data_IF_847014419032
#
_entry.id   IF_847014419032
#
_cell.length_a   1.000
_cell.length_b   1.000
_cell.length_c   1.000
_cell.angle_alpha   90.00
_cell.angle_beta   90.00
_cell.angle_gamma   90.00
#
_symmetry.space_group_name_H-M   'P 1'
#
loop_
_entity.id
_entity.type
_entity.pdbx_description
1 polymer ?
#
# COMPACT_ATOMS: atom_id res chain seq x y z
N UNK A 1 -11.54 -8.09 4.63
CA UNK A 1 -10.77 -8.20 4.70
C UNK A 1 -9.68 -6.92 4.11
N UNK A 2 -8.50 -7.22 4.77
CA UNK A 2 -7.24 -6.39 5.07
C UNK A 2 -6.65 -5.93 3.66
N UNK A 3 -5.92 -4.87 3.00
CA UNK A 3 -5.66 -4.41 1.86
C UNK A 3 -4.30 -5.26 1.80
N UNK A 4 -3.68 -5.54 2.61
CA UNK A 4 -2.42 -6.54 3.33
C UNK A 4 -2.54 -7.58 2.46
N UNK A 5 -3.70 -8.18 2.99
CA UNK A 5 -4.10 -9.96 2.12
C UNK A 5 -4.08 -9.61 0.83
N UNK A 6 -4.77 -8.27 0.58
CA UNK A 6 -4.91 -8.55 -1.20
C UNK A 6 -3.69 -8.20 -1.72
N UNK A 7 -2.75 -7.42 -1.40
CA UNK A 7 -1.23 -7.05 -1.53
C UNK A 7 -0.64 -8.47 -1.78
N UNK A 8 -0.47 -9.16 -0.83
CA UNK A 8 0.44 -10.15 -0.85
C UNK A 8 -0.53 -11.61 -1.85
N UNK A 9 -1.84 -11.42 -2.07
CA UNK A 9 -1.94 -12.42 -3.04
C UNK A 9 -1.59 -11.87 -4.67
N UNK A 10 -1.27 -10.44 -4.71
CA UNK A 10 -0.86 -9.97 -6.10
C UNK A 10 -0.01 -10.08 -6.09
N UNK A 11 1.44 -10.55 -4.95
CA UNK A 11 2.52 -10.41 -4.78
C UNK A 11 3.24 -12.33 -5.43
N UNK A 12 1.80 -13.34 -5.05
CA UNK A 12 1.75 -14.34 -5.67
C UNK A 12 1.86 -14.74 -6.81
N UNK A 13 2.87 -15.59 -7.70
CA UNK A 13 2.48 -16.11 -8.58
C UNK A 13 1.49 -16.90 -9.46
N UNK A 14 0.65 -16.50 -10.46
CA UNK A 14 -0.16 -17.53 -10.55
C UNK A 14 -0.86 -18.80 -10.33
N UNK A 15 0.67 -20.16 -10.28
CA UNK A 15 0.45 -20.76 -9.91
C UNK A 15 0.38 -21.42 -8.57
N UNK A 16 1.16 -20.45 -7.82
CA UNK A 16 1.11 -20.33 -6.37
C UNK A 16 -0.21 -19.78 -5.80
N UNK A 17 -1.11 -19.12 -6.06
CA UNK A 17 -2.00 -18.80 -6.00
C UNK A 17 -3.56 -19.58 -5.78
N UNK A 18 -3.49 -20.15 -7.37
CA UNK A 18 -4.23 -21.22 -7.34
C UNK A 18 -3.98 -22.48 -6.88
N UNK A 19 -2.99 -22.69 -6.80
CA UNK A 19 -2.30 -24.08 -5.70
C UNK A 19 -2.86 -23.71 -4.07
N UNK A 20 -2.61 -22.45 -3.74
CA UNK A 20 -2.87 -21.91 -2.55
C UNK A 20 -4.78 -22.13 -2.12
N UNK A 21 -5.38 -21.16 -3.17
CA UNK A 21 -7.06 -20.84 -2.86
C UNK A 21 -7.37 -22.08 -3.14
N UNK A 22 -7.14 -23.68 -4.22
CA UNK A 22 -8.05 -24.71 -3.94
C UNK A 22 -7.69 -25.35 -3.17
N UNK A 23 -6.49 -25.75 -2.42
CA UNK A 23 -6.72 -26.28 -1.00
C UNK A 23 -7.04 -25.57 0.12
N UNK A 24 -6.46 -24.08 0.27
CA UNK A 24 -6.36 -23.70 1.64
C UNK A 24 -8.30 -23.16 1.72
N UNK A 25 -8.51 -23.33 0.45
CA UNK A 25 -10.50 -22.65 0.91
C UNK A 25 -11.08 -23.33 0.01
N UNK A 26 -10.64 -24.22 -1.00
CA UNK A 26 -11.81 -25.43 -1.72
C UNK A 26 -11.37 -26.82 -0.86
N UNK A 27 -10.66 -26.63 -0.04
CA UNK A 27 -9.91 -27.95 0.31
C UNK A 27 -9.72 -28.96 -0.59
N UNK A 28 -9.15 -29.04 -1.66
CA UNK A 28 -8.70 -30.21 -3.06
C UNK A 28 -7.94 -30.56 -2.28
N UNK A 29 -7.82 -31.54 -2.55
CA UNK A 29 -6.67 -32.61 -2.77
C UNK A 29 -5.56 -32.55 -3.71
N UNK A 30 -4.30 -32.72 -3.91
CA UNK A 30 -3.34 -32.21 -4.53
C UNK A 30 -2.82 -32.63 -5.85
N UNK A 31 -3.75 -33.51 -5.63
CA UNK A 31 -3.80 -34.86 -7.11
C UNK A 31 -4.55 -34.28 -8.01
N UNK A 32 -6.05 -33.67 -7.36
CA UNK A 32 -7.09 -33.03 -8.58
C UNK A 32 -6.26 -31.45 -8.54
N UNK A 33 -5.94 -30.43 -8.38
CA UNK A 33 -5.00 -29.41 -8.32
C UNK A 33 -3.90 -29.35 -9.63
N UNK A 34 -2.90 -30.73 -9.21
CA UNK A 34 -1.72 -31.10 -9.77
C UNK A 34 -2.24 -31.54 -11.47
N UNK A 35 -3.45 -31.73 -11.38
CA UNK A 35 -4.09 -32.13 -12.63
C UNK A 35 -4.89 -30.51 -13.54
N UNK A 36 -5.65 -29.78 -12.73
CA UNK A 36 -5.66 -28.28 -12.85
C UNK A 36 -4.78 -27.12 -13.51
N UNK A 37 -3.05 -27.44 -12.53
CA UNK A 37 -2.19 -26.83 -13.00
C UNK A 37 -1.60 -27.37 -14.20
N UNK A 38 -1.67 -28.65 -14.56
CA UNK A 38 -0.95 -29.33 -15.83
C UNK A 38 0.12 -29.68 -14.70
N UNK A 39 0.51 -30.30 -13.51
CA UNK A 39 1.66 -30.10 -12.54
C UNK A 39 1.54 -31.48 -12.26
N UNK A 40 2.79 -32.11 -11.31
CA UNK A 40 2.42 -33.27 -10.56
C UNK A 40 2.17 -32.87 -9.24
N UNK A 41 1.92 -34.14 -7.78
CA UNK A 41 0.96 -33.19 -6.96
C UNK A 41 1.73 -33.26 -5.91
N UNK A 42 3.59 -33.31 -6.16
CA UNK A 42 4.18 -32.52 -5.45
C UNK A 42 4.82 -31.52 -6.16
N UNK A 43 4.86 -30.84 -6.75
CA UNK A 43 4.69 -29.62 -7.24
C UNK A 43 3.73 -28.79 -6.95
N UNK A 44 2.45 -29.39 -6.82
CA UNK A 44 1.44 -28.50 -6.30
C UNK A 44 0.96 -28.22 -4.97
N UNK A 45 1.84 -29.05 -3.80
CA UNK A 45 2.39 -29.07 -2.59
C UNK A 45 2.93 -27.96 -2.19
N UNK A 46 4.55 -27.75 -3.44
CA UNK A 46 5.43 -27.01 -3.29
C UNK A 46 5.12 -25.40 -4.05
N UNK A 47 4.38 -25.25 -4.60
CA UNK A 47 3.43 -24.19 -5.08
C UNK A 47 3.11 -23.94 -3.66
N UNK A 48 1.66 -23.94 -2.91
CA UNK A 48 1.08 -24.08 -2.13
C UNK A 48 1.96 -23.42 -0.98
N UNK A 49 2.95 -24.64 -0.20
CA UNK A 49 3.74 -24.42 0.39
C UNK A 49 4.63 -22.95 0.30
N UNK A 50 5.00 -22.85 -0.74
CA UNK A 50 5.61 -21.67 -0.94
C UNK A 50 4.89 -20.17 -0.83
N UNK A 51 3.44 -20.34 -1.52
CA UNK A 51 2.11 -19.59 -1.31
C UNK A 51 2.40 -19.42 0.36
N UNK A 52 1.85 -20.21 1.04
CA UNK A 52 1.79 -20.68 2.37
C UNK A 52 3.45 -19.58 3.40
N UNK A 53 4.58 -20.07 2.90
CA UNK A 53 5.59 -19.35 2.92
C UNK A 53 5.48 -17.77 2.75
N UNK A 54 5.41 -17.09 1.96
CA UNK A 54 5.32 -15.90 1.77
C UNK A 54 3.73 -14.85 2.42
N UNK A 55 2.84 -15.93 2.59
CA UNK A 55 1.81 -15.26 3.60
C UNK A 55 2.28 -15.32 4.57
N UNK A 56 3.28 -15.80 5.59
CA UNK A 56 3.36 -15.84 6.60
C UNK A 56 4.88 -15.04 6.61
N UNK A 57 5.19 -15.04 5.85
CA UNK A 57 6.31 -13.72 5.88
C UNK A 57 5.69 -12.68 6.01
N UNK A 58 4.71 -12.41 5.47
CA UNK A 58 3.98 -10.82 5.79
C UNK A 58 3.31 -10.74 6.63
N UNK A 59 2.58 -11.88 7.43
CA UNK A 59 1.69 -12.17 8.87
C UNK A 59 2.46 -12.22 10.04
N UNK A 60 4.03 -12.19 9.77
CA UNK A 60 5.36 -12.21 10.95
C UNK A 60 5.45 -10.62 10.91
N UNK A 61 5.33 -9.73 10.20
CA UNK A 61 5.38 -8.37 10.72
C UNK A 61 4.12 -8.44 11.43
N UNK A 62 3.98 -8.05 12.23
CA UNK A 62 2.58 -7.46 13.41
C UNK A 62 2.20 -6.69 12.93
N UNK A 63 0.77 -6.10 12.20
CA UNK A 63 -0.04 -4.87 11.03
C UNK A 63 0.37 -4.02 12.46
N UNK A 64 0.73 -2.69 12.03
CA UNK A 64 0.66 -1.74 13.01
C UNK A 64 -0.68 -1.67 13.15
N UNK A 65 -1.09 -0.95 14.51
CA UNK A 65 -2.23 -0.86 14.62
C UNK A 65 -2.65 0.57 14.19
N UNK A 66 -3.82 0.85 14.22
CA UNK A 66 -4.58 2.37 13.90
C UNK A 66 -3.96 2.83 14.05
N UNK A 67 -3.54 3.54 16.20
CA UNK A 67 -3.50 4.04 16.37
C UNK A 67 -1.71 4.45 15.75
N UNK A 68 -0.71 3.59 15.73
CA UNK A 68 0.50 3.82 15.00
C UNK A 68 0.88 4.36 13.83
N UNK A 69 -0.07 3.88 12.92
CA UNK A 69 -1.04 4.79 11.34
C UNK A 69 -0.97 6.12 11.47
N UNK A 70 -2.30 6.09 12.20
CA UNK A 70 -2.36 7.67 12.68
C UNK A 70 -1.21 8.59 13.10
N UNK A 71 -0.66 8.09 13.75
CA UNK A 71 0.66 8.90 14.71
C UNK A 71 1.57 9.04 13.66
N UNK A 72 1.93 8.04 12.65
CA UNK A 72 2.90 8.14 11.75
C UNK A 72 2.31 9.29 10.76
N UNK A 73 0.80 9.57 9.86
CA UNK A 73 0.11 9.99 9.14
C UNK A 73 0.37 11.50 9.79
N UNK A 74 0.17 11.56 10.80
CA UNK A 74 -0.08 13.18 11.56
C UNK A 74 1.30 13.78 11.29
N UNK A 75 2.45 13.08 12.37
CA UNK A 75 3.95 13.10 11.93
C UNK A 75 4.63 13.67 10.58
N UNK A 76 4.06 12.91 9.42
CA UNK A 76 4.38 13.11 8.43
C UNK A 76 3.76 14.07 7.37
N UNK A 77 2.25 14.51 8.01
CA UNK A 77 1.35 15.68 8.03
C UNK A 77 1.95 16.78 7.96
N UNK A 78 2.66 17.00 9.36
CA UNK A 78 3.20 17.92 9.90
C UNK A 78 4.68 18.67 9.53
N UNK A 79 4.88 17.22 9.55
CA UNK A 79 6.38 17.77 8.60
C UNK A 79 6.52 18.34 7.14
N UNK A 80 5.21 17.83 6.74
CA UNK A 80 5.29 17.90 5.13
C UNK A 80 5.18 19.65 5.24
N UNK A 81 4.28 19.80 5.67
CA UNK A 81 3.48 20.95 5.97
C UNK A 81 4.53 21.88 6.37
N UNK A 82 5.11 21.94 7.22
CA UNK A 82 6.77 22.84 7.83
C UNK A 82 7.51 22.53 6.66
N UNK A 83 7.57 22.06 5.92
CA UNK A 83 8.75 22.17 5.22
C UNK A 83 9.99 20.87 5.74
N UNK A 84 9.92 20.63 6.73
CA UNK A 84 10.63 19.79 7.48
C UNK A 84 11.79 18.36 6.61
N UNK A 85 11.89 18.88 6.18
CA UNK A 85 12.92 17.92 4.82
C UNK A 85 13.69 15.98 5.97
N UNK A 86 14.24 16.99 7.14
CA UNK A 86 14.94 15.99 8.42
C UNK A 86 13.87 15.45 8.68
N UNK A 87 13.13 15.61 9.11
CA UNK A 87 11.87 15.20 10.03
C UNK A 87 11.24 14.20 8.91
N UNK A 88 10.55 14.52 7.52
CA UNK A 88 10.97 13.34 6.93
C UNK A 88 11.55 12.60 6.72
N UNK A 89 12.71 12.67 6.52
CA UNK A 89 13.26 11.17 6.23
C UNK A 89 13.72 10.61 7.40
N UNK A 90 13.44 10.71 8.69
CA UNK A 90 13.41 9.94 9.80
C UNK A 90 12.24 8.83 9.74
N UNK A 91 11.26 9.57 9.37
CA UNK A 91 9.57 8.80 9.43
C UNK A 91 9.52 8.12 8.49
N UNK A 92 10.57 8.06 7.22
CA UNK A 92 10.64 7.71 5.81
C UNK A 92 11.74 6.22 5.69
N UNK A 93 11.32 4.74 4.78
CA UNK A 93 12.28 4.36 5.10
C UNK A 93 12.95 4.39 3.77
N UNK A 94 14.82 4.07 4.06
CA UNK A 94 15.33 4.92 3.33
C UNK A 94 14.84 3.96 1.74
N UNK A 95 14.62 3.08 1.38
CA UNK A 95 13.67 2.17 0.37
C UNK A 95 12.49 2.61 0.23
N UNK A 96 12.00 3.79 1.04
CA UNK A 96 10.26 3.98 0.90
C UNK A 96 9.85 4.34 -0.89
N UNK A 97 8.99 3.85 -0.68
CA UNK A 97 8.41 3.86 -2.27
C UNK A 97 6.92 5.23 -1.98
N UNK A 98 6.91 6.08 -3.33
CA UNK A 98 5.90 6.87 -3.71
C UNK A 98 4.97 6.30 -4.78
N UNK A 99 4.03 6.10 -4.79
CA UNK A 99 3.06 5.78 -5.83
C UNK A 99 1.90 6.93 -5.84
N UNK A 100 1.70 7.17 -7.21
CA UNK A 100 0.05 8.23 -7.67
C UNK A 100 -0.34 6.99 -8.49
N UNK A 101 -1.44 6.88 -7.90
CA UNK A 101 -2.84 6.19 -8.85
C UNK A 101 -3.37 7.51 -9.53
N UNK A 102 -3.38 7.77 -10.25
CA UNK A 102 -4.36 8.57 -11.61
C UNK A 102 -5.03 7.83 -12.35
N UNK A 103 -5.93 6.57 -12.13
CA UNK A 103 -6.27 6.22 -12.85
C UNK A 103 -6.76 5.66 -14.22
N UNK A 104 -5.28 5.58 -14.79
CA UNK A 104 -5.34 5.56 -16.20
C UNK A 104 -5.49 6.81 -17.35
N UNK A 105 -6.26 7.65 -17.12
CA UNK A 105 -6.59 8.90 -17.92
C UNK A 105 -5.47 10.40 -17.88
N UNK A 106 -4.83 10.20 -16.49
CA UNK A 106 -3.87 10.96 -16.71
C UNK A 106 -2.43 10.79 -16.56
N UNK A 107 -1.85 11.43 -17.64
CA UNK A 107 -0.37 11.04 -17.88
C UNK A 107 0.17 10.81 -16.18
N UNK A 108 0.25 11.42 -15.51
CA UNK A 108 0.76 11.19 -13.92
C UNK A 108 0.63 9.32 -13.29
N UNK A 109 -0.08 8.84 -14.64
CA UNK A 109 0.63 6.95 -14.53
C UNK A 109 1.68 7.12 -15.00
N UNK A 110 2.98 7.18 -14.26
CA UNK A 110 4.44 6.54 -15.14
C UNK A 110 5.60 6.13 -14.01
N UNK A 111 5.99 6.60 -13.03
CA UNK A 111 7.26 6.14 -12.38
C UNK A 111 7.05 6.27 -10.52
N UNK A 112 6.61 5.42 -10.00
CA UNK A 112 7.26 5.20 -8.42
C UNK A 112 8.45 6.27 -8.03
N UNK A 113 8.52 6.82 -7.07
CA UNK A 113 9.04 7.63 -6.21
C UNK A 113 10.33 6.41 -5.51
N UNK A 114 11.11 5.90 -5.95
CA UNK A 114 12.28 5.12 -5.00
C UNK A 114 12.49 6.14 -4.10
N UNK A 115 13.22 5.99 -3.00
CA UNK A 115 14.04 6.39 -1.64
C UNK A 115 13.12 7.21 -1.31
N UNK A 116 13.72 7.19 0.72
CA UNK A 116 13.09 7.95 1.38
C UNK A 116 13.31 9.70 1.34
N UNK A 117 14.28 9.96 1.36
CA UNK A 117 15.00 11.37 0.62
C UNK A 117 14.43 12.20 -0.37
N UNK A 118 13.93 11.16 -1.32
CA UNK A 118 13.24 11.50 -2.78
C UNK A 118 11.83 12.00 -2.39
N UNK A 119 11.09 10.91 -1.56
CA UNK A 119 9.73 10.60 -1.49
C UNK A 119 9.57 11.91 -0.70
N UNK A 120 10.30 12.13 0.31
CA UNK A 120 10.05 13.44 1.01
C UNK A 120 10.29 14.90 0.66
N UNK A 121 11.24 14.77 -0.21
CA UNK A 121 11.20 16.40 -0.94
C UNK A 121 10.37 16.15 -1.52
N UNK A 122 9.59 15.57 -2.13
CA UNK A 122 8.48 15.15 -3.41
C UNK A 122 7.24 15.30 -2.19
N UNK A 123 7.33 15.53 -0.93
CA UNK A 123 6.09 15.51 -0.07
C UNK A 123 5.61 17.17 0.22
N UNK A 124 6.94 17.94 0.54
CA UNK A 124 7.29 18.95 0.58
C UNK A 124 6.58 19.70 -0.38
N UNK A 125 7.55 19.46 -1.97
CA UNK A 125 6.89 19.60 -2.72
C UNK A 125 5.53 19.76 -3.43
N UNK A 126 5.07 18.86 -2.77
CA UNK A 126 3.49 18.94 -3.50
C UNK A 126 2.67 19.74 -2.87
N UNK A 127 3.02 19.77 -1.10
CA UNK A 127 1.91 20.58 -0.51
C UNK A 127 2.60 21.89 -1.22
N UNK A 128 3.76 22.40 -1.57
CA UNK A 128 4.12 23.93 -2.05
C UNK A 128 3.25 24.45 -2.63
N UNK A 129 2.98 23.06 -3.79
CA UNK A 129 2.80 23.32 -5.30
C UNK A 129 0.86 23.84 -5.27
N UNK A 130 0.50 22.15 -4.60
CA UNK A 130 -0.77 22.22 -4.77
C UNK A 130 -1.67 23.32 -3.98
N UNK A 131 -0.75 23.91 -2.66
CA UNK A 131 -1.75 24.75 -1.59
C UNK A 131 -2.67 24.54 -1.00
N UNK A 132 -3.26 22.86 -0.64
CA UNK A 132 -4.48 22.73 0.29
C UNK A 132 -5.13 23.42 1.44
N UNK A 133 -6.23 23.91 1.09
CA UNK A 133 -6.62 24.44 2.35
C UNK A 133 -7.02 24.11 3.32
N UNK A 134 -6.75 22.09 3.39
CA UNK A 134 -7.32 21.24 4.55
C UNK A 134 -6.54 20.00 3.95
N UNK A 135 -5.79 19.46 5.07
CA UNK A 135 -5.11 18.11 4.97
C UNK A 135 -5.49 17.22 6.37
N UNK A 136 -6.56 16.68 6.36
CA UNK A 136 -7.35 15.81 7.42
C UNK A 136 -7.10 14.17 7.28
N UNK A 137 -6.97 13.96 8.74
CA UNK A 137 -6.88 12.48 9.01
C UNK A 137 -8.44 11.86 8.82
N UNK A 138 -8.75 10.81 7.96
CA UNK A 138 -9.75 10.23 8.02
C UNK A 138 -9.63 9.18 8.34
N UNK A 139 -11.02 8.55 8.14
CA UNK A 139 -10.94 6.56 8.00
C UNK A 139 -11.37 6.47 6.59
N UNK A 140 -10.78 5.50 6.09
CA UNK A 140 -10.78 4.85 4.95
C UNK A 140 -11.15 3.48 4.69
N UNK A 141 -12.10 2.87 4.49
CA UNK A 141 -12.25 1.33 4.60
C UNK A 141 -11.50 1.03 5.61
N UNK A 142 -12.20 1.67 7.18
CA UNK A 142 -11.88 1.46 8.31
C UNK A 142 -9.74 1.46 8.66
N UNK A 143 -9.11 2.35 7.86
CA UNK A 143 -7.65 2.48 7.96
C UNK A 143 -7.53 3.62 8.08
N UNK A 144 -6.75 4.14 9.00
CA UNK A 144 -6.53 5.71 8.85
C UNK A 144 -5.89 6.14 7.11
N UNK A 145 -6.04 7.35 6.77
CA UNK A 145 -5.54 8.25 5.77
C UNK A 145 -5.68 9.87 6.03
N UNK A 146 -5.00 10.18 4.74
CA UNK A 146 -4.88 11.90 5.25
C UNK A 146 -5.54 12.28 3.17
N UNK A 147 -6.59 12.78 3.74
CA UNK A 147 -7.40 13.55 2.80
C UNK A 147 -7.20 15.14 2.43
N UNK A 148 -6.72 15.65 1.40
CA UNK A 148 -6.40 17.13 1.28
C UNK A 148 -7.60 18.00 0.03
N UNK A 149 -8.02 18.60 0.73
CA UNK A 149 -8.92 19.94 0.24
C UNK A 149 -8.41 21.08 -0.02
N UNK A 150 -9.25 21.60 -1.32
CA UNK A 150 -8.63 22.90 -1.76
C UNK A 150 -10.07 23.71 -2.37
N UNK A 151 -10.92 24.54 -1.91
CA UNK A 151 -11.91 25.39 -2.76
C UNK A 151 -13.00 24.13 -2.69
N UNK A 152 -12.92 23.93 -1.32
CA UNK A 152 -13.69 22.53 -0.80
C UNK A 152 -13.70 21.03 -1.76
N UNK A 153 -12.97 21.35 -2.60
CA UNK A 153 -12.87 19.83 -3.72
C UNK A 153 -12.09 19.45 -2.85
N UNK A 154 -11.82 17.72 -2.73
CA UNK A 154 -11.11 16.77 -2.51
C UNK A 154 -9.86 16.70 -3.70
N UNK A 155 -8.52 16.88 -3.29
CA UNK A 155 -7.39 16.96 -3.95
C UNK A 155 -6.72 15.38 -4.32
N UNK A 156 -6.63 15.23 -3.39
CA UNK A 156 -6.06 13.46 -3.21
C UNK A 156 -6.28 12.82 -1.75
N UNK A 157 -6.00 12.07 -1.96
CA UNK A 157 -6.42 11.11 -0.90
C UNK A 157 -4.97 10.37 -0.19
N UNK A 158 -4.03 10.31 0.45
CA UNK A 158 -3.20 9.56 0.71
C UNK A 158 -2.86 8.35 2.10
N UNK A 159 -2.61 7.08 1.97
CA UNK A 159 -2.36 6.06 2.77
C UNK A 159 -0.98 5.59 2.67
N UNK A 160 -0.51 5.14 3.77
CA UNK A 160 0.50 4.34 4.16
C UNK A 160 0.51 3.46 4.83
N UNK A 161 1.98 2.40 4.41
CA UNK A 161 2.56 1.30 4.99
C UNK A 161 3.42 0.94 5.73
N UNK A 162 3.27 1.35 7.08
CA UNK A 162 4.56 0.99 7.94
C UNK A 162 5.46 -0.76 8.05
N UNK A 163 6.50 -0.12 8.25
CA UNK A 163 7.44 -1.13 9.04
C UNK A 163 8.64 -0.85 9.60
N UNK A 164 8.48 -1.99 11.14
CA UNK A 164 9.22 -0.91 12.35
C UNK A 164 8.83 0.36 13.05
N UNK A 165 7.42 0.78 12.81
CA UNK A 165 7.34 2.64 12.97
C UNK A 165 7.90 3.20 11.84
N UNK A 166 8.70 2.65 10.44
CA UNK A 166 8.81 3.67 9.65
C UNK A 166 8.00 3.33 7.97
N UNK A 167 7.51 5.00 7.60
CA UNK A 167 6.63 4.33 6.36
C UNK A 167 6.99 3.80 5.50
N UNK A 168 7.24 2.96 4.67
CA UNK A 168 7.70 2.28 3.61
C UNK A 168 7.28 2.36 2.48
N UNK A 169 6.16 2.46 2.13
CA UNK A 169 5.04 2.71 1.12
C UNK A 169 3.98 4.44 1.20
N UNK A 170 4.02 5.40 0.31
CA UNK A 170 3.33 5.95 0.28
C UNK A 170 2.31 5.59 -0.93
N UNK A 171 0.28 5.97 -0.56
CA UNK A 171 -0.15 5.79 -1.78
C UNK A 171 -1.41 7.37 -1.75
N UNK A 172 -0.95 7.76 -3.22
CA UNK A 172 -1.97 8.81 -3.23
C UNK A 172 -2.87 8.19 -4.31
N UNK A 173 -3.89 8.70 -4.24
CA UNK A 173 -4.77 8.97 -4.97
C UNK A 173 -5.64 10.31 -5.50
N UNK A 174 -5.32 10.15 -6.64
CA UNK A 174 -5.75 12.17 -7.08
C UNK A 174 -6.55 11.98 -8.17
N UNK A 175 -7.22 10.88 -8.56
CA UNK A 175 -8.28 10.98 -9.70
C UNK A 175 -9.93 11.06 -8.95
N UNK A 176 -9.89 11.97 -9.74
CA UNK A 176 -11.57 12.87 -9.08
C UNK A 176 -12.74 11.64 -9.64
N UNK A 177 -12.82 11.16 -10.42
CA UNK A 177 -13.60 9.98 -10.67
C UNK A 177 -13.63 8.91 -9.71
N UNK A 178 -12.62 8.36 -9.16
CA UNK A 178 -12.51 7.37 -7.75
C UNK A 178 -12.75 7.82 -6.82
N UNK A 179 -12.24 9.36 -6.66
CA UNK A 179 -12.71 10.35 -5.13
C UNK A 179 -13.95 10.13 -4.72
N UNK A 180 -14.72 10.61 -5.98
CA UNK A 180 -15.87 11.08 -5.92
C UNK A 180 -17.25 10.06 -5.26
N UNK A 181 -16.38 8.41 -4.82
CA UNK A 181 -17.48 8.24 -4.41
C UNK A 181 -16.48 7.40 -2.96
N UNK A 182 -15.54 8.16 -2.06
CA UNK A 182 -15.23 7.71 -0.70
C UNK A 182 -15.94 8.17 -0.35
#
# INVERSE_FOLDING_TARGET
>A
MSFAMLLVMEELSPPERVALVLHDVFALPFDEIAEVLGTTSAASRKLASRARGRIAKARRRQPPSKAETAEALQAFKAAAQAGDLARLVELLHPEAVYVVDGGGRVTAARMPVHGGERVATLAIRVVLQARPDSIELIELNGEPALAAHRDGALLWVDTVELVDGRIVAIRRVANPEKIGHI
#
